data_IF_821053456310
#
_entry.id   IF_821053456310
#
_cell.length_a   1.000
_cell.length_b   1.000
_cell.length_c   1.000
_cell.angle_alpha   90.00
_cell.angle_beta   90.00
_cell.angle_gamma   90.00
#
_symmetry.space_group_name_H-M   'P 1'
#
loop_
_entity.id
_entity.type
_entity.pdbx_description
1 polymer ?
#
# COMPACT_ATOMS: atom_id res chain seq x y z
N UNK A 1 -26.10 37.53 16.97
CA UNK A 1 -25.75 36.86 17.96
C UNK A 1 -26.20 34.87 17.55
N UNK A 2 -25.81 34.16 17.06
CA UNK A 2 -25.93 32.80 17.37
C UNK A 2 -26.17 31.96 18.73
N UNK A 3 -27.37 31.82 18.66
CA UNK A 3 -27.42 31.23 20.20
C UNK A 3 -27.47 29.85 20.06
N UNK A 4 -25.97 29.42 20.52
CA UNK A 4 -25.60 28.15 20.41
C UNK A 4 -26.71 27.27 20.92
N UNK A 5 -27.50 26.30 20.03
CA UNK A 5 -28.31 25.20 20.86
C UNK A 5 -27.72 24.39 21.46
N UNK A 6 -28.20 24.14 22.58
CA UNK A 6 -27.24 23.07 23.48
C UNK A 6 -28.12 21.84 22.98
N UNK A 7 -26.87 21.18 22.95
CA UNK A 7 -27.10 19.75 21.90
C UNK A 7 -27.59 18.84 23.31
N UNK A 8 -28.60 17.80 22.71
CA UNK A 8 -29.16 17.37 23.85
C UNK A 8 -29.02 16.03 24.08
N UNK A 9 -27.96 15.76 25.31
CA UNK A 9 -27.68 15.09 26.21
C UNK A 9 -28.37 13.25 26.34
N UNK A 10 -27.81 12.26 26.77
CA UNK A 10 -28.18 10.87 26.61
C UNK A 10 -29.13 10.94 28.30
N UNK A 11 -29.01 12.50 29.33
CA UNK A 11 -29.92 12.74 30.08
C UNK A 11 -31.57 13.20 29.93
N UNK A 12 -31.12 13.96 28.52
CA UNK A 12 -32.58 14.61 27.85
C UNK A 12 -33.61 13.27 27.18
N UNK A 13 -32.64 12.54 26.93
CA UNK A 13 -33.27 11.66 25.97
C UNK A 13 -34.28 10.29 27.15
N UNK A 14 -33.09 10.05 27.65
CA UNK A 14 -33.97 9.47 28.90
C UNK A 14 -34.70 9.98 29.84
N UNK A 15 -35.16 11.24 30.08
CA UNK A 15 -36.15 12.24 30.57
C UNK A 15 -37.39 12.02 29.84
N UNK A 16 -37.27 12.19 28.63
CA UNK A 16 -38.20 12.50 27.71
C UNK A 16 -38.96 11.28 27.32
N UNK A 17 -38.31 10.02 27.49
CA UNK A 17 -38.94 8.66 27.21
C UNK A 17 -38.88 7.47 28.01
N UNK A 18 -38.83 8.59 29.30
CA UNK A 18 -39.48 8.06 30.65
C UNK A 18 -38.81 6.91 30.84
N UNK A 19 -37.19 6.24 30.77
CA UNK A 19 -36.67 5.76 31.14
C UNK A 19 -35.15 6.04 31.83
N UNK A 20 -33.89 4.71 32.08
CA UNK A 20 -32.82 5.68 32.80
C UNK A 20 -31.73 5.76 31.49
N UNK A 21 -30.68 5.96 31.92
CA UNK A 21 -29.96 6.17 30.86
C UNK A 21 -28.95 4.89 30.55
N UNK A 22 -29.03 4.08 31.54
CA UNK A 22 -28.28 2.68 31.12
C UNK A 22 -29.36 2.16 29.92
N UNK A 23 -30.96 1.98 29.67
CA UNK A 23 -31.67 2.23 28.90
C UNK A 23 -31.53 2.73 27.74
N UNK A 24 -31.20 4.11 27.78
CA UNK A 24 -30.93 4.83 26.51
C UNK A 24 -29.87 4.14 25.95
N UNK A 25 -28.94 3.93 26.58
CA UNK A 25 -27.44 3.50 26.01
C UNK A 25 -27.50 2.22 25.47
N UNK A 26 -28.26 1.63 26.29
CA UNK A 26 -28.76 -0.23 25.49
C UNK A 26 -29.53 0.03 23.95
N UNK A 27 -30.33 1.33 23.51
CA UNK A 27 -31.19 1.61 22.78
C UNK A 27 -30.08 1.77 21.75
N UNK A 28 -28.81 2.01 21.60
CA UNK A 28 -28.18 2.12 20.81
C UNK A 28 -26.86 1.11 20.43
N UNK A 29 -26.91 0.80 21.79
CA UNK A 29 -25.36 -0.18 21.80
C UNK A 29 -25.67 -2.10 21.67
N UNK A 30 -26.84 -2.13 22.65
CA UNK A 30 -27.61 -3.17 22.96
C UNK A 30 -29.19 -3.60 22.68
N UNK A 31 -29.45 -3.30 21.44
CA UNK A 31 -30.51 -3.25 21.53
C UNK A 31 -31.75 -4.32 21.91
N UNK A 32 -31.03 -5.82 21.76
CA UNK A 32 -30.97 -7.23 21.96
C UNK A 32 -31.30 -7.46 23.95
N UNK A 33 -30.99 -6.26 24.28
CA UNK A 33 -31.30 -6.39 25.99
C UNK A 33 -32.35 -4.99 26.22
N UNK A 34 -33.49 -4.88 25.53
CA UNK A 34 -34.68 -4.08 25.47
C UNK A 34 -35.55 -4.89 24.41
N UNK A 35 -37.05 -4.72 25.21
CA UNK A 35 -38.46 -4.97 24.49
C UNK A 35 -38.22 -4.14 23.06
N UNK A 36 -38.69 -4.52 22.12
CA UNK A 36 -38.27 -4.16 20.57
C UNK A 36 -38.93 -2.77 20.53
N UNK A 37 -40.45 -2.66 21.41
CA UNK A 37 -41.36 -1.59 21.35
C UNK A 37 -40.30 -0.48 22.36
N UNK A 38 -39.52 -0.86 23.56
CA UNK A 38 -39.05 0.32 23.90
C UNK A 38 -37.81 0.48 23.54
N UNK A 39 -36.89 -0.06 22.64
CA UNK A 39 -35.81 0.29 22.03
C UNK A 39 -36.60 1.34 20.65
N UNK A 40 -37.23 1.16 20.10
CA UNK A 40 -38.26 1.72 19.47
C UNK A 40 -38.43 3.11 19.43
N UNK A 41 -39.30 3.57 20.84
CA UNK A 41 -39.42 4.61 21.61
C UNK A 41 -38.53 5.19 21.96
N UNK A 42 -37.22 4.89 22.49
CA UNK A 42 -36.02 5.35 22.76
C UNK A 42 -35.58 6.24 21.69
N UNK A 43 -35.23 5.62 21.00
CA UNK A 43 -34.36 6.13 19.45
C UNK A 43 -35.60 7.11 18.58
N UNK A 44 -36.66 6.99 18.56
CA UNK A 44 -38.00 7.73 17.81
C UNK A 44 -37.62 9.53 18.68
N UNK A 45 -38.02 9.70 20.39
CA UNK A 45 -37.36 10.26 20.77
C UNK A 45 -36.21 11.14 20.82
N UNK A 46 -35.27 10.40 20.37
CA UNK A 46 -33.54 10.37 20.25
C UNK A 46 -33.39 11.49 18.83
N UNK A 47 -34.12 10.60 17.89
CA UNK A 47 -33.91 11.77 16.51
C UNK A 47 -34.92 13.18 16.90
N UNK A 48 -35.96 12.97 17.56
CA UNK A 48 -37.01 14.38 17.49
C UNK A 48 -35.85 15.52 18.42
N UNK A 49 -35.09 14.72 19.84
CA UNK A 49 -34.22 15.86 20.30
C UNK A 49 -33.01 16.34 19.50
N UNK A 50 -32.94 15.26 18.18
CA UNK A 50 -31.64 15.79 17.47
C UNK A 50 -30.23 15.01 18.40
N UNK A 51 -30.23 14.36 19.28
CA UNK A 51 -29.73 13.59 20.15
C UNK A 51 -28.86 12.40 19.33
N UNK A 52 -27.36 12.40 19.08
CA UNK A 52 -26.49 11.37 18.81
C UNK A 52 -25.73 10.88 19.86
N UNK A 53 -25.71 9.54 19.59
CA UNK A 53 -24.85 8.90 21.07
C UNK A 53 -22.94 9.55 20.76
N UNK A 54 -22.29 10.17 21.31
CA UNK A 54 -21.24 10.41 21.39
C UNK A 54 -20.27 9.26 21.19
N UNK A 55 -19.36 9.40 20.08
CA UNK A 55 -18.52 8.46 19.72
C UNK A 55 -17.52 7.28 21.15
N UNK A 56 -17.11 8.92 21.76
CA UNK A 56 -16.23 8.37 22.91
C UNK A 56 -16.86 7.56 23.68
N UNK A 57 -18.41 8.03 24.51
CA UNK A 57 -19.01 7.48 24.99
C UNK A 57 -19.35 5.88 24.79
N UNK A 58 -19.57 5.28 22.93
CA UNK A 58 -19.73 4.15 22.59
C UNK A 58 -18.34 3.49 22.54
N UNK A 59 -17.46 3.86 22.20
CA UNK A 59 -16.11 3.45 22.53
C UNK A 59 -15.91 2.93 23.68
N UNK A 60 -15.94 3.93 24.44
CA UNK A 60 -15.55 3.52 26.07
C UNK A 60 -16.77 2.12 26.65
N UNK A 61 -18.16 2.22 25.86
CA UNK A 61 -18.72 0.85 26.36
C UNK A 61 -18.51 -0.32 25.94
N UNK A 62 -18.26 0.14 24.48
CA UNK A 62 -17.65 -1.71 23.81
C UNK A 62 -16.32 -1.85 23.66
N UNK A 63 -15.50 -1.23 24.41
CA UNK A 63 -14.39 -1.28 24.48
C UNK A 63 -13.61 -1.62 23.25
N UNK A 64 -14.59 -0.76 22.08
CA UNK A 64 -13.72 -1.12 20.49
C UNK A 64 -14.10 0.42 19.89
N UNK A 65 -13.04 0.88 18.93
CA UNK A 65 -13.39 2.19 18.33
C UNK A 65 -13.68 2.13 16.88
N UNK A 66 -13.55 0.49 16.34
CA UNK A 66 -14.15 0.43 15.48
C UNK A 66 -13.58 1.11 13.91
N UNK A 67 -12.51 1.54 14.23
CA UNK A 67 -11.62 2.49 13.04
C UNK A 67 -10.41 1.06 13.06
N UNK A 68 -9.80 1.34 11.72
CA UNK A 68 -8.57 0.46 11.53
C UNK A 68 -7.66 1.71 11.25
N UNK A 69 -6.41 1.37 11.38
CA UNK A 69 -5.44 2.77 11.09
C UNK A 69 -4.31 2.00 9.95
N UNK A 70 -4.51 2.71 9.07
CA UNK A 70 -3.07 2.02 7.74
C UNK A 70 -1.95 2.96 7.95
N UNK A 71 -1.09 2.28 8.80
CA UNK A 71 0.18 3.24 8.95
C UNK A 71 0.86 3.12 7.78
N UNK A 72 1.81 4.07 7.21
CA UNK A 72 2.99 4.65 6.32
C UNK A 72 3.92 5.31 6.79
N UNK A 73 5.28 4.83 6.55
CA UNK A 73 6.69 5.78 6.55
C UNK A 73 6.47 6.76 5.78
N UNK A 74 5.35 6.97 4.69
CA UNK A 74 5.61 8.00 3.97
C UNK A 74 4.72 9.31 3.98
N UNK A 75 4.68 10.40 3.67
CA UNK A 75 3.85 11.85 3.72
C UNK A 75 2.66 11.29 3.21
N UNK A 76 1.16 11.73 3.58
CA UNK A 76 -0.44 11.29 2.75
C UNK A 76 0.10 11.74 1.08
N UNK A 77 0.96 13.15 1.24
CA UNK A 77 1.05 13.29 -0.55
C UNK A 77 1.52 12.57 -1.37
N UNK A 78 2.60 12.09 -0.86
CA UNK A 78 3.16 10.77 -1.98
C UNK A 78 2.34 9.51 -1.86
N UNK A 79 1.85 9.23 -1.25
CA UNK A 79 0.86 8.09 -0.85
C UNK A 79 -0.64 8.01 -1.92
N UNK A 80 -0.87 9.25 -1.97
CA UNK A 80 -1.98 9.76 -2.39
C UNK A 80 -2.22 10.44 -4.19
N UNK A 81 -0.44 10.44 -4.22
CA UNK A 81 -0.20 10.09 -5.53
C UNK A 81 0.60 9.32 -6.57
N UNK A 82 0.65 7.92 -5.91
CA UNK A 82 1.20 7.10 -6.39
C UNK A 82 -0.18 5.76 -6.71
N UNK A 83 -0.18 5.41 -7.86
CA UNK A 83 -1.08 4.57 -8.75
C UNK A 83 -1.24 3.24 -7.29
N UNK A 84 -0.45 2.92 -7.29
CA UNK A 84 -0.50 1.65 -5.93
C UNK A 84 -1.18 1.66 -5.00
N UNK A 85 -1.22 2.67 -4.42
CA UNK A 85 -1.58 2.69 -2.97
C UNK A 85 -2.99 3.44 -3.38
N UNK A 86 -3.33 3.61 -4.42
CA UNK A 86 -4.61 4.15 -4.78
C UNK A 86 -5.51 2.53 -4.85
N UNK A 87 -5.34 1.92 -5.85
CA UNK A 87 -5.53 -0.10 -5.76
C UNK A 87 -5.43 -0.26 -4.42
N UNK A 88 -4.66 -0.05 -3.80
CA UNK A 88 -4.13 -0.75 -2.02
C UNK A 88 -5.85 -0.39 -1.30
N UNK A 89 -5.28 1.20 -1.31
CA UNK A 89 -6.77 1.60 -0.50
C UNK A 89 -8.38 1.26 -0.94
N UNK A 90 -8.15 1.00 -2.31
CA UNK A 90 -9.61 1.00 -2.56
C UNK A 90 -9.84 -0.79 -2.00
N UNK A 91 -9.06 -1.56 -2.39
CA UNK A 91 -9.62 -2.84 -1.56
C UNK A 91 -9.67 -2.83 -0.14
N UNK A 92 -8.41 -2.19 0.60
CA UNK A 92 -8.93 -2.14 2.05
C UNK A 92 -10.20 -1.69 2.43
N UNK A 93 -10.51 -0.24 2.11
CA UNK A 93 -11.46 0.16 1.81
C UNK A 93 -13.02 -0.64 1.76
N UNK A 94 -12.67 -1.47 0.71
CA UNK A 94 -14.08 -2.59 0.13
C UNK A 94 -14.48 -3.48 1.65
N UNK A 95 -13.00 -3.96 2.08
CA UNK A 95 -12.91 -4.75 3.49
C UNK A 95 -13.51 -4.20 4.72
N UNK A 96 -12.57 -3.14 4.73
CA UNK A 96 -13.49 -2.16 6.04
C UNK A 96 -14.97 -2.12 6.10
N UNK A 97 -15.59 -0.92 4.83
CA UNK A 97 -16.50 -0.56 4.62
C UNK A 97 -17.50 -2.08 4.86
N UNK A 98 -17.42 -3.16 4.44
CA UNK A 98 -18.14 -4.63 4.11
C UNK A 98 -18.17 -4.71 6.28
N UNK A 99 -16.96 -4.70 6.93
CA UNK A 99 -17.32 -4.95 8.54
C UNK A 99 -17.63 -4.12 9.02
N UNK A 100 -17.98 -2.87 8.74
CA UNK A 100 -18.55 -1.67 9.41
C UNK A 100 -17.33 -0.54 10.39
N UNK A 101 -16.15 -1.08 9.70
CA UNK A 101 -15.12 0.18 10.33
C UNK A 101 -14.57 1.11 9.25
N UNK A 102 -13.85 2.34 10.24
CA UNK A 102 -13.78 3.16 9.67
C UNK A 102 -12.01 3.12 9.25
N UNK A 103 -11.86 4.11 8.62
CA UNK A 103 -9.90 4.13 7.77
C UNK A 103 -9.42 5.57 8.97
N UNK A 104 -8.53 5.61 9.74
CA UNK A 104 -7.52 6.07 9.69
C UNK A 104 -5.95 5.94 9.42
N UNK A 105 -5.92 6.74 8.40
CA UNK A 105 -4.60 7.14 7.76
C UNK A 105 -3.54 7.52 8.87
N UNK A 106 -2.38 6.92 9.35
CA UNK A 106 -1.39 7.23 10.21
C UNK A 106 -0.30 7.32 9.09
N UNK A 107 0.39 8.72 9.05
CA UNK A 107 2.00 9.16 8.30
C UNK A 107 2.47 9.75 9.31
N UNK A 108 3.60 10.25 9.36
CA UNK A 108 4.73 10.93 9.72
C UNK A 108 3.98 12.25 10.23
N UNK A 109 4.29 12.84 11.66
CA UNK A 109 3.52 14.18 12.36
C UNK A 109 4.65 14.90 12.29
N UNK A 110 4.60 16.01 11.37
CA UNK A 110 6.31 16.68 11.83
C UNK A 110 7.54 15.87 11.74
N UNK A 111 7.58 14.85 10.37
CA UNK A 111 8.50 14.37 10.19
C UNK A 111 8.84 13.12 11.37
N UNK A 112 7.43 12.66 12.49
CA UNK A 112 7.70 11.69 13.23
C UNK A 112 6.57 10.77 13.26
N UNK A 113 6.31 9.53 12.58
CA UNK A 113 5.90 8.53 12.59
C UNK A 113 5.48 7.94 13.91
N UNK A 114 6.32 8.08 15.00
CA UNK A 114 6.29 7.75 16.60
C UNK A 114 4.92 8.49 17.34
N UNK A 115 5.30 9.68 16.62
CA UNK A 115 4.06 10.76 17.02
C UNK A 115 3.17 10.69 16.98
N UNK A 116 2.81 9.98 15.58
CA UNK A 116 1.35 10.04 14.42
C UNK A 116 0.91 8.61 14.96
N UNK A 117 1.57 7.67 15.62
CA UNK A 117 1.24 6.31 16.38
C UNK A 117 0.53 6.33 17.47
N UNK A 118 1.32 7.12 18.32
CA UNK A 118 1.03 7.80 19.92
C UNK A 118 -0.10 8.75 19.80
N UNK A 119 -0.67 9.02 18.91
CA UNK A 119 -2.08 9.24 18.78
C UNK A 119 -2.92 9.28 18.05
N UNK A 120 -3.08 7.52 17.59
CA UNK A 120 -3.80 6.89 16.61
C UNK A 120 -4.79 6.04 18.03
N UNK A 121 -6.24 6.95 17.54
CA UNK A 121 -7.05 5.93 18.44
C UNK A 121 -7.89 4.67 17.49
N UNK A 122 -7.09 3.73 17.04
CA UNK A 122 -7.68 2.38 16.53
C UNK A 122 -7.95 1.40 16.83
N UNK A 123 -8.35 -0.05 16.48
CA UNK A 123 -8.36 -1.16 17.06
C UNK A 123 -7.22 -2.43 16.94
N UNK A 124 -6.56 -1.46 15.34
CA UNK A 124 -5.84 -2.36 14.77
C UNK A 124 -4.91 -1.82 13.77
N UNK A 125 -3.79 -2.18 13.08
CA UNK A 125 -3.45 -1.36 12.37
C UNK A 125 -2.67 -2.29 11.04
N UNK A 126 -3.13 -2.04 9.73
CA UNK A 126 -2.47 -2.44 8.50
C UNK A 126 -0.93 -1.80 8.05
N UNK A 127 0.34 -2.15 8.72
CA UNK A 127 1.17 -1.40 8.52
C UNK A 127 2.00 -1.65 6.72
N UNK A 128 2.21 -0.83 6.18
CA UNK A 128 2.71 -0.95 4.61
C UNK A 128 3.98 -0.31 4.69
N UNK A 129 4.62 -1.43 3.54
CA UNK A 129 6.08 -1.09 3.52
C UNK A 129 6.78 -0.56 4.82
N UNK A 130 6.80 -0.98 5.72
CA UNK A 130 7.26 -0.71 6.99
C UNK A 130 8.34 -1.98 7.42
N UNK A 131 9.83 -2.32 7.62
CA UNK A 131 10.52 -3.40 8.00
C UNK A 131 9.43 -3.98 9.27
N UNK A 132 9.91 -5.02 9.64
CA UNK A 132 9.45 -5.56 10.75
C UNK A 132 10.19 -5.56 11.95
N UNK A 133 11.29 -4.67 11.66
CA UNK A 133 12.47 -4.38 12.75
C UNK A 133 12.18 -2.95 12.91
N UNK A 134 11.29 -2.00 12.14
CA UNK A 134 11.01 -1.07 12.48
C UNK A 134 10.84 -0.33 13.95
N UNK A 135 10.93 1.09 14.38
CA UNK A 135 11.25 0.95 16.07
C UNK A 135 9.64 1.18 16.19
N UNK A 136 8.61 1.57 15.50
CA UNK A 136 6.85 1.92 15.38
C UNK A 136 6.75 0.58 15.03
N UNK A 137 6.90 -0.53 14.24
CA UNK A 137 6.72 -1.87 14.37
C UNK A 137 6.80 -2.52 15.24
N UNK A 138 7.95 -2.27 15.78
CA UNK A 138 8.14 -2.75 17.69
C UNK A 138 7.11 -2.46 18.64
N UNK A 139 7.38 -0.96 18.63
CA UNK A 139 6.21 0.01 19.68
C UNK A 139 5.31 -0.14 19.53
N UNK A 140 4.84 -0.60 18.27
CA UNK A 140 2.79 -1.36 18.37
C UNK A 140 2.54 -2.69 18.68
N UNK A 141 3.76 -3.89 18.42
CA UNK A 141 4.14 -4.99 18.84
C UNK A 141 3.78 -4.72 20.31
N UNK A 142 4.99 -4.63 21.13
CA UNK A 142 5.10 -4.09 22.52
C UNK A 142 3.63 -3.82 23.19
N UNK A 143 2.84 -2.88 22.81
CA UNK A 143 1.77 -2.12 22.93
C UNK A 143 0.70 -3.06 22.91
N UNK A 144 0.83 -4.69 22.52
CA UNK A 144 -0.14 -5.35 22.02
C UNK A 144 -1.58 -5.06 21.19
N UNK A 145 -1.04 -4.14 20.40
CA UNK A 145 -2.51 -3.78 19.69
C UNK A 145 -1.80 -5.01 17.86
N UNK A 146 -3.21 -4.99 17.54
CA UNK A 146 -3.15 -6.28 16.65
C UNK A 146 -3.12 -5.39 14.84
N UNK A 147 -1.79 -6.16 14.74
CA UNK A 147 -1.28 -5.56 13.31
C UNK A 147 -0.88 -6.56 12.09
N UNK A 148 -1.06 -5.90 11.25
CA UNK A 148 -0.94 -7.01 9.85
C UNK A 148 0.30 -6.29 8.79
N UNK A 149 1.09 -6.91 8.77
CA UNK A 149 2.05 -6.03 8.12
C UNK A 149 2.09 -6.24 6.16
N UNK A 150 2.28 -5.27 5.47
CA UNK A 150 1.99 -5.40 4.28
C UNK A 150 3.07 -4.88 3.14
N UNK A 151 4.04 -5.75 2.28
CA UNK A 151 5.29 -5.61 1.49
C UNK A 151 5.78 -5.52 2.53
N UNK A 152 6.49 -6.18 3.56
CA UNK A 152 7.38 -6.44 4.70
C UNK A 152 7.44 -8.12 4.51
N UNK A 153 8.97 -8.60 5.00
CA UNK A 153 9.16 -9.69 5.54
C UNK A 153 8.27 -9.84 7.18
N UNK A 154 7.39 -10.68 7.55
CA UNK A 154 7.09 -10.87 9.14
C UNK A 154 8.50 -11.11 9.85
N UNK A 155 8.36 -11.10 10.58
CA UNK A 155 9.27 -12.14 11.42
C UNK A 155 8.29 -13.14 12.12
N UNK A 156 8.64 -14.39 12.96
CA UNK A 156 7.66 -15.20 13.73
C UNK A 156 6.33 -14.53 14.52
N UNK A 157 5.61 -14.88 14.58
CA UNK A 157 4.56 -14.32 15.02
C UNK A 157 3.85 -13.17 15.08
N UNK A 158 4.37 -12.88 13.37
CA UNK A 158 3.56 -11.13 12.66
C UNK A 158 2.78 -11.66 11.89
N UNK A 159 1.63 -10.96 11.45
CA UNK A 159 1.13 -11.55 10.51
C UNK A 159 1.09 -10.57 8.97
N UNK A 160 1.64 -11.40 7.98
CA UNK A 160 2.15 -10.35 6.81
C UNK A 160 1.19 -11.12 5.79
N UNK A 161 0.88 -9.98 4.76
CA UNK A 161 0.38 -10.00 3.44
C UNK A 161 1.44 -9.56 2.29
N UNK A 162 2.40 -10.44 1.44
CA UNK A 162 3.49 -10.27 0.41
C UNK A 162 2.83 -10.44 -0.98
N UNK A 163 3.72 -10.10 -1.78
CA UNK A 163 3.79 -10.94 -3.56
C UNK A 163 4.97 -11.15 -3.37
N UNK A 164 4.77 -12.39 -4.56
CA UNK A 164 5.94 -12.88 -4.81
C UNK A 164 6.79 -12.04 -5.64
N UNK A 165 7.57 -10.48 -4.85
CA UNK A 165 8.65 -9.67 -5.62
C UNK A 165 9.51 -10.47 -6.57
N UNK A 166 10.57 -11.36 -5.85
CA UNK A 166 11.34 -12.27 -6.37
C UNK A 166 11.23 -12.81 -7.86
N UNK A 167 9.99 -13.63 -7.77
CA UNK A 167 9.64 -14.54 -8.86
C UNK A 167 9.31 -14.04 -9.97
N UNK A 168 8.30 -12.63 -9.77
CA UNK A 168 7.88 -11.60 -10.56
C UNK A 168 8.82 -10.82 -11.17
N UNK A 169 10.04 -10.30 -10.33
CA UNK A 169 11.04 -9.35 -11.02
C UNK A 169 11.64 -10.00 -12.02
N UNK A 170 12.10 -11.90 -11.46
CA UNK A 170 13.00 -12.97 -12.30
C UNK A 170 12.06 -13.04 -13.53
N UNK A 171 10.81 -12.69 -13.41
CA UNK A 171 10.03 -13.47 -14.97
C UNK A 171 10.13 -11.63 -16.07
N UNK A 172 10.41 -11.23 -15.19
CA UNK A 172 10.66 -10.03 -15.64
C UNK A 172 12.17 -9.53 -16.55
N UNK A 173 12.88 -9.79 -16.04
CA UNK A 173 13.88 -10.31 -16.61
C UNK A 173 14.36 -11.06 -17.35
N UNK A 174 13.64 -12.25 -17.44
CA UNK A 174 13.86 -13.56 -18.60
C UNK A 174 12.92 -13.07 -19.67
N UNK A 175 11.73 -12.60 -19.94
CA UNK A 175 11.29 -11.97 -20.84
C UNK A 175 11.61 -11.30 -21.62
N UNK A 176 12.95 -10.65 -21.05
CA UNK A 176 13.61 -9.07 -22.00
C UNK A 176 14.77 -10.21 -22.18
N UNK A 177 15.50 -11.08 -21.48
CA UNK A 177 16.67 -11.94 -22.09
C UNK A 177 16.13 -12.20 -23.40
N UNK A 178 14.94 -13.35 -23.32
CA UNK A 178 14.47 -13.81 -24.15
C UNK A 178 14.41 -13.19 -25.33
N UNK A 179 14.12 -11.88 -25.44
CA UNK A 179 14.06 -11.19 -26.31
C UNK A 179 15.44 -10.51 -27.03
N UNK A 180 16.46 -11.28 -26.55
CA UNK A 180 17.64 -11.34 -26.66
C UNK A 180 18.78 -9.91 -26.17
N UNK A 181 18.10 -9.40 -25.26
CA UNK A 181 18.54 -8.04 -24.75
C UNK A 181 19.85 -8.69 -23.78
N UNK A 182 20.74 -8.08 -23.67
CA UNK A 182 22.21 -7.70 -23.08
C UNK A 182 22.55 -6.64 -22.43
N UNK A 183 21.77 -5.48 -22.72
CA UNK A 183 22.59 -3.96 -21.75
C UNK A 183 21.23 -4.00 -21.30
N UNK A 184 20.89 -3.94 -19.80
CA UNK A 184 20.56 -3.62 -18.64
C UNK A 184 20.98 -2.55 -18.19
N UNK A 185 19.74 -1.80 -17.78
CA UNK A 185 19.69 -1.11 -16.25
C UNK A 185 17.73 -1.06 -15.92
N UNK A 186 18.86 -1.04 -14.13
CA UNK A 186 17.04 -1.24 -12.91
C UNK A 186 17.38 -0.12 -12.53
N UNK A 187 15.80 0.64 -12.21
CA UNK A 187 15.28 1.71 -11.68
C UNK A 187 14.75 1.37 -10.52
N UNK A 188 15.38 1.39 -9.89
CA UNK A 188 14.90 0.97 -8.25
C UNK A 188 13.83 2.15 -7.42
N UNK A 189 13.33 1.63 -6.71
CA UNK A 189 12.56 2.37 -5.51
C UNK A 189 13.78 2.97 -4.85
N UNK A 190 13.63 4.05 -4.47
CA UNK A 190 14.38 4.65 -2.99
C UNK A 190 13.45 4.51 -1.86
N UNK A 191 14.40 3.55 -0.65
CA UNK A 191 14.14 3.50 0.45
C UNK A 191 12.90 4.03 0.64
N UNK A 192 11.45 3.94 1.73
CA UNK A 192 11.05 5.14 2.27
C UNK A 192 11.55 5.63 3.51
N UNK A 193 12.40 5.19 4.51
CA UNK A 193 12.96 5.76 5.29
C UNK A 193 14.88 5.30 5.33
N UNK A 194 15.21 6.26 5.63
CA UNK A 194 16.67 6.49 5.61
C UNK A 194 17.48 5.77 6.69
N UNK A 195 16.39 5.74 7.62
CA UNK A 195 17.20 5.78 9.40
C UNK A 195 17.20 3.63 9.15
N UNK A 196 15.93 3.21 8.50
CA UNK A 196 16.06 1.70 8.24
C UNK A 196 17.37 0.95 7.68
N UNK A 197 18.50 2.11 6.88
CA UNK A 197 19.56 1.29 6.34
C UNK A 197 18.76 0.69 5.08
N UNK A 198 19.65 -0.42 4.37
CA UNK A 198 19.24 -1.44 3.09
C UNK A 198 19.22 -2.04 4.00
N UNK A 199 17.20 -2.41 4.39
CA UNK A 199 16.55 -3.22 4.35
C UNK A 199 16.94 -4.78 3.23
N UNK A 200 17.71 -5.65 3.85
CA UNK A 200 17.92 -6.83 2.79
C UNK A 200 16.22 -7.33 2.43
N UNK A 201 15.63 -7.33 2.82
CA UNK A 201 14.45 -8.35 3.03
C UNK A 201 13.11 -7.01 2.72
N UNK A 202 13.14 -6.13 1.81
CA UNK A 202 12.40 -4.86 1.69
C UNK A 202 11.82 -5.50 0.32
N UNK A 203 11.28 -4.75 -0.18
CA UNK A 203 10.45 -4.71 -1.75
C UNK A 203 11.46 -4.53 -2.52
N UNK A 204 12.13 -3.66 -2.49
CA UNK A 204 13.35 -2.97 -3.86
C UNK A 204 14.52 -4.35 -3.46
N UNK A 205 15.19 -4.36 -2.59
CA UNK A 205 15.89 -5.89 -2.40
C UNK A 205 15.38 -7.25 -2.92
N UNK A 206 13.85 -7.44 -2.68
CA UNK A 206 13.58 -9.14 -3.46
C UNK A 206 13.51 -8.86 -4.74
N UNK A 207 13.28 -7.61 -5.28
CA UNK A 207 12.44 -7.67 -6.90
C UNK A 207 14.35 -7.50 -7.55
N UNK A 208 15.46 -6.53 -7.04
CA UNK A 208 16.52 -6.89 -6.88
C UNK A 208 17.51 -8.39 -7.19
N UNK A 209 16.98 -8.70 -6.12
CA UNK A 209 17.80 -10.38 -5.88
C UNK A 209 16.97 -11.31 -7.28
N UNK A 210 15.59 -11.03 -7.83
CA UNK A 210 14.72 -11.65 -8.63
C UNK A 210 15.26 -11.50 -10.43
N UNK A 211 15.80 -10.14 -10.31
CA UNK A 211 16.30 -9.20 -11.65
C UNK A 211 17.63 -10.38 -12.04
N UNK A 212 18.94 -9.85 -10.80
CA UNK A 212 20.13 -10.20 -10.72
C UNK A 212 20.27 -12.23 -11.01
N UNK A 213 19.26 -13.18 -10.09
CA UNK A 213 19.12 -14.17 -10.49
C UNK A 213 18.72 -14.38 -11.74
N UNK A 214 18.08 -13.83 -12.66
CA UNK A 214 17.87 -13.73 -14.11
C UNK A 214 19.05 -13.75 -15.04
N UNK A 215 19.93 -12.64 -14.75
CA UNK A 215 20.79 -11.97 -15.58
C UNK A 215 22.19 -12.86 -15.59
N UNK A 216 22.38 -13.44 -14.25
CA UNK A 216 23.59 -13.81 -13.57
C UNK A 216 23.33 -15.34 -14.39
N UNK A 217 22.34 -15.84 -14.17
CA UNK A 217 22.30 -17.26 -15.11
C UNK A 217 22.23 -17.08 -16.57
N UNK A 218 21.85 -16.02 -17.05
CA UNK A 218 22.56 -15.76 -18.38
C UNK A 218 23.75 -15.34 -18.89
N UNK A 219 24.79 -15.52 -17.93
CA UNK A 219 25.97 -14.49 -17.47
C UNK A 219 26.18 -13.14 -17.95
N UNK A 220 25.32 -12.08 -17.53
CA UNK A 220 25.18 -10.89 -17.04
C UNK A 220 25.23 -10.29 -16.50
N UNK A 221 26.35 -9.21 -16.30
CA UNK A 221 26.76 -8.87 -14.67
C UNK A 221 26.01 -7.44 -14.71
N UNK A 222 25.33 -7.09 -13.79
CA UNK A 222 24.72 -6.21 -13.15
C UNK A 222 25.45 -5.09 -12.09
N UNK A 223 26.01 -4.16 -12.84
CA UNK A 223 27.02 -3.32 -12.08
C UNK A 223 26.23 -2.57 -11.63
N UNK A 224 26.88 -2.18 -9.99
CA UNK A 224 26.03 -1.04 -8.94
C UNK A 224 26.02 0.16 -10.32
N UNK A 225 26.44 0.42 -11.07
CA UNK A 225 25.91 1.56 -11.68
C UNK A 225 24.85 1.29 -12.61
N UNK A 226 24.78 0.19 -12.83
CA UNK A 226 23.40 -0.14 -13.22
C UNK A 226 22.34 -0.33 -12.85
N UNK A 227 21.92 0.28 -11.25
CA UNK A 227 21.09 0.20 -10.53
C UNK A 227 20.93 1.58 -9.75
N UNK A 228 20.14 2.34 -10.73
CA UNK A 228 19.75 4.24 -10.11
C UNK A 228 18.59 3.85 -9.32
N UNK A 229 18.65 4.37 -8.07
CA UNK A 229 17.32 4.93 -7.18
C UNK A 229 16.37 5.70 -7.48
N UNK A 230 15.25 5.87 -7.63
CA UNK A 230 14.23 6.65 -7.87
C UNK A 230 12.86 6.77 -6.55
N UNK A 231 12.31 8.30 -6.21
CA UNK A 231 11.35 8.04 -5.66
C UNK A 231 10.14 7.60 -7.14
N UNK A 232 9.34 6.51 -6.19
CA UNK A 232 8.68 5.83 -7.20
C UNK A 232 7.23 6.94 -7.71
N UNK A 233 7.39 7.77 -8.67
CA UNK A 233 6.83 8.63 -9.24
C UNK A 233 6.99 8.71 -10.62
N UNK A 234 6.25 8.91 -12.03
CA UNK A 234 6.63 9.30 -13.20
C UNK A 234 7.99 11.12 -13.18
N UNK A 235 7.88 11.46 -12.22
CA UNK A 235 9.03 12.80 -12.83
C UNK A 235 10.20 12.05 -11.75
N UNK A 236 10.43 11.21 -10.73
CA UNK A 236 10.93 10.51 -10.28
C UNK A 236 12.02 9.30 -11.31
N UNK A 237 11.22 8.80 -12.13
CA UNK A 237 11.58 7.57 -13.03
C UNK A 237 12.42 8.18 -14.25
N UNK A 238 11.55 9.05 -14.73
CA UNK A 238 12.17 10.16 -16.12
C UNK A 238 14.24 10.86 -15.38
N UNK A 239 13.90 10.88 -14.27
CA UNK A 239 15.01 11.50 -14.16
C UNK A 239 15.61 10.44 -14.25
N UNK A 240 16.01 9.53 -13.52
CA UNK A 240 16.42 8.15 -12.90
C UNK A 240 17.23 7.84 -14.33
N UNK A 241 15.93 7.45 -15.41
CA UNK A 241 16.33 7.14 -17.11
C UNK A 241 17.10 8.64 -17.45
N UNK A 242 16.93 9.67 -17.30
CA UNK A 242 18.11 10.80 -18.14
C UNK A 242 19.00 10.24 -17.64
N UNK A 243 19.40 10.53 -16.40
CA UNK A 243 21.06 10.67 -15.42
C UNK A 243 21.35 9.24 -16.05
N UNK A 244 21.02 8.03 -16.02
CA UNK A 244 21.17 6.75 -17.07
C UNK A 244 22.05 7.13 -18.31
N UNK A 245 21.26 7.80 -19.11
CA UNK A 245 21.25 7.99 -20.56
C UNK A 245 22.67 9.46 -20.58
N UNK A 246 22.71 10.58 -19.94
CA UNK A 246 23.12 11.18 -20.13
C UNK A 246 24.62 10.99 -19.56
N UNK A 247 25.21 10.00 -18.63
CA UNK A 247 25.86 9.58 -18.15
C UNK A 247 26.87 8.44 -18.92
N UNK A 248 26.41 8.23 -20.39
CA UNK A 248 26.69 7.76 -21.52
C UNK A 248 26.41 6.18 -21.59
N UNK A 249 25.56 5.73 -20.30
CA UNK A 249 24.88 4.38 -20.96
C UNK A 249 23.98 4.43 -21.67
N UNK A 250 23.90 3.26 -22.54
CA UNK A 250 22.80 2.68 -23.88
C UNK A 250 22.53 1.36 -23.23
N UNK A 251 21.79 1.48 -22.17
CA UNK A 251 20.94 0.62 -22.17
C UNK A 251 19.73 -0.02 -23.12
N UNK A 252 19.79 -1.23 -23.76
CA UNK A 252 18.33 -1.87 -24.45
C UNK A 252 17.42 -2.04 -23.58
N UNK A 253 17.22 -2.07 -22.31
CA UNK A 253 16.11 -2.45 -21.69
C UNK A 253 16.16 -2.15 -20.46
N UNK A 254 15.04 -1.99 -19.79
CA UNK A 254 14.82 -1.27 -18.90
C UNK A 254 13.67 -2.03 -17.40
N UNK A 255 14.57 -2.55 -16.68
CA UNK A 255 13.49 -2.64 -15.49
C UNK A 255 13.78 -2.09 -14.34
N UNK A 256 11.78 -1.65 -14.55
CA UNK A 256 11.78 -0.31 -13.42
C UNK A 256 10.80 -1.37 -12.30
N UNK A 257 11.14 -1.10 -11.19
CA UNK A 257 10.26 -1.73 -10.10
C UNK A 257 8.88 -0.80 -9.76
N UNK A 258 8.17 0.21 -10.69
CA UNK A 258 7.32 0.08 -10.35
C UNK A 258 6.57 0.74 -11.84
N UNK A 259 5.43 1.04 -11.93
CA UNK A 259 4.77 0.89 -12.96
C UNK A 259 4.74 2.77 -13.22
N UNK A 260 4.89 3.78 -12.36
CA UNK A 260 5.24 4.98 -12.05
C UNK A 260 6.45 5.45 -12.71
N UNK A 261 7.47 4.46 -12.09
CA UNK A 261 9.02 4.39 -12.53
C UNK A 261 9.04 4.62 -13.99
N UNK A 262 8.17 3.30 -14.76
CA UNK A 262 8.56 2.51 -15.80
C UNK A 262 7.93 4.04 -16.81
N UNK A 263 6.94 4.43 -16.54
CA UNK A 263 6.09 5.28 -17.49
C UNK A 263 6.83 6.34 -17.60
N UNK A 264 7.41 7.08 -16.26
CA UNK A 264 8.60 8.13 -16.32
C UNK A 264 9.99 7.72 -16.94
N UNK A 265 10.36 6.40 -17.10
CA UNK A 265 11.42 6.23 -18.65
C UNK A 265 10.89 6.29 -19.47
N UNK A 266 9.87 5.96 -19.94
CA UNK A 266 9.04 5.76 -21.30
C UNK A 266 9.30 7.49 -21.61
N UNK A 267 8.77 7.97 -21.22
CA UNK A 267 8.28 9.80 -21.02
C UNK A 267 10.04 10.12 -21.88
N UNK A 268 11.13 10.27 -20.67
CA UNK A 268 12.74 10.54 -20.76
C UNK A 268 13.09 9.86 -21.91
N UNK A 269 12.61 8.71 -22.65
CA UNK A 269 13.11 8.07 -23.75
C UNK A 269 13.08 8.61 -24.93
N UNK A 270 11.55 9.32 -24.90
CA UNK A 270 10.58 9.92 -26.10
C UNK A 270 11.20 11.10 -26.06
N UNK A 271 11.34 12.14 -24.98
CA UNK A 271 11.92 13.12 -24.90
C UNK A 271 13.77 13.25 -25.59
N UNK A 272 13.98 11.85 -25.74
CA UNK A 272 15.66 11.86 -26.47
C UNK A 272 15.38 11.22 -27.62
N UNK A 273 14.12 10.99 -28.40
CA UNK A 273 14.30 10.07 -29.60
C UNK A 273 14.00 9.26 -29.96
N UNK A 274 14.01 8.13 -28.56
CA UNK A 274 14.45 6.67 -28.34
C UNK A 274 12.57 6.02 -29.00
N UNK A 275 12.82 5.17 -29.69
CA UNK A 275 11.66 4.46 -30.15
C UNK A 275 11.62 3.20 -29.00
N UNK A 276 10.64 3.57 -28.63
CA UNK A 276 9.94 2.29 -27.61
C UNK A 276 8.91 0.99 -28.46
N UNK A 277 8.88 -0.20 -28.32
CA UNK A 277 10.09 -0.98 -28.41
C UNK A 277 11.45 -1.24 -29.27
N UNK A 278 11.41 -0.37 -30.18
CA UNK A 278 12.41 -0.08 -31.87
C UNK A 278 14.00 -0.34 -30.91
N UNK A 279 14.11 1.33 -30.32
CA UNK A 279 15.36 1.42 -29.50
C UNK A 279 15.82 0.81 -27.93
N UNK A 280 15.00 0.91 -27.30
CA UNK A 280 14.62 0.54 -25.65
C UNK A 280 13.21 -0.02 -25.49
N UNK A 281 13.63 -1.65 -24.70
CA UNK A 281 12.45 -2.18 -24.10
C UNK A 281 12.44 -2.02 -22.73
N UNK A 282 10.75 -1.60 -22.41
CA UNK A 282 11.03 -1.27 -20.88
C UNK A 282 9.83 -2.18 -20.31
N UNK A 283 10.04 -2.50 -18.99
CA UNK A 283 9.08 -3.58 -18.27
C UNK A 283 8.87 -2.50 -16.75
N UNK A 284 7.64 -2.72 -16.46
CA UNK A 284 7.47 -1.90 -15.26
C UNK A 284 6.81 -2.94 -13.79
N UNK A 285 6.41 -2.92 -13.20
CA UNK A 285 5.72 -4.15 -11.81
C UNK A 285 4.41 -3.05 -11.24
N UNK A 286 3.80 -3.77 -10.98
CA UNK A 286 2.47 -3.56 -10.67
C UNK A 286 1.08 -3.69 -11.31
N UNK A 287 0.89 -3.55 -12.74
CA UNK A 287 0.30 -3.72 -13.90
C UNK A 287 -0.90 -2.57 -13.27
N UNK A 288 -0.84 -1.33 -12.82
CA UNK A 288 -2.09 -0.45 -12.23
C UNK A 288 -2.53 0.46 -13.69
N UNK A 289 -3.60 0.63 -13.37
CA UNK A 289 -4.56 1.17 -14.73
C UNK A 289 -3.15 1.93 -15.50
N UNK A 290 -2.35 3.15 -15.48
CA UNK A 290 -1.31 3.68 -15.91
C UNK A 290 -0.35 2.92 -16.66
N UNK A 291 -0.51 1.35 -16.65
CA UNK A 291 0.61 0.91 -17.47
C UNK A 291 -0.20 0.29 -18.71
N UNK A 292 -2.02 0.25 -18.52
CA UNK A 292 -2.96 -0.02 -19.83
C UNK A 292 -2.95 1.18 -20.59
N UNK A 293 -3.08 2.07 -20.01
CA UNK A 293 -3.42 4.00 -21.09
C UNK A 293 -1.78 4.26 -21.28
N UNK A 294 -0.42 4.13 -20.50
CA UNK A 294 0.78 4.40 -21.25
C UNK A 294 0.92 4.37 -23.09
N UNK A 295 1.63 5.13 -23.72
CA UNK A 295 1.75 4.72 -25.06
C UNK A 295 3.41 4.71 -25.27
N UNK A 296 3.94 3.89 -25.77
CA UNK A 296 3.41 2.26 -25.53
C UNK A 296 3.27 1.96 -24.45
N UNK A 297 1.58 0.99 -24.57
CA UNK A 297 1.30 0.38 -23.56
C UNK A 297 2.71 -0.74 -22.43
N UNK A 298 2.32 -0.73 -21.07
CA UNK A 298 3.56 -1.01 -20.87
C UNK A 298 3.20 -2.78 -20.89
N UNK A 299 4.30 -3.23 -20.79
CA UNK A 299 4.69 -4.26 -20.44
C UNK A 299 4.90 -4.73 -18.75
N UNK A 300 4.15 -5.42 -18.32
CA UNK A 300 4.22 -5.05 -16.60
C UNK A 300 4.40 -6.28 -15.91
N UNK A 301 4.78 -6.53 -14.18
CA UNK A 301 4.50 -7.55 -13.42
C UNK A 301 3.31 -7.22 -12.92
N UNK A 302 2.05 -8.06 -13.31
CA UNK A 302 0.87 -7.83 -12.26
C UNK A 302 1.27 -8.86 -10.72
N UNK A 303 0.78 -7.47 -9.86
CA UNK A 303 0.22 -8.13 -8.48
C UNK A 303 -1.32 -7.77 -8.31
N UNK A 304 -1.65 -8.51 -7.50
CA UNK A 304 -2.95 -8.40 -7.37
C UNK A 304 -3.36 -7.00 -5.48
N UNK A 305 -2.99 -6.10 -5.90
CA UNK A 305 -2.99 -4.89 -5.14
C UNK A 305 -3.80 -5.37 -4.36
N UNK A 306 -5.40 -4.76 -4.80
CA UNK A 306 -6.43 -4.73 -4.34
C UNK A 306 -6.73 -5.96 -3.21
N UNK A 307 -6.82 -7.20 -3.86
CA UNK A 307 -6.95 -8.48 -3.13
C UNK A 307 -6.34 -8.18 -1.82
N UNK A 308 -4.51 -7.52 -1.78
CA UNK A 308 -3.80 -7.55 -1.11
C UNK A 308 -4.48 -6.88 -0.34
N UNK A 309 -4.79 -5.46 -0.02
CA UNK A 309 -5.55 -4.31 0.64
C UNK A 309 -6.80 -5.14 1.30
N UNK A 310 -7.32 -6.18 0.59
CA UNK A 310 -8.24 -6.91 1.23
C UNK A 310 -8.19 -8.06 2.14
N UNK A 311 -6.99 -8.98 1.69
CA UNK A 311 -6.98 -10.05 2.57
C UNK A 311 -6.16 -9.04 3.69
N UNK A 312 -5.66 -8.04 3.97
CA UNK A 312 -4.91 -7.51 4.96
C UNK A 312 -5.80 -7.17 5.85
N UNK A 313 -7.28 -6.03 5.91
CA UNK A 313 -7.81 -6.07 6.65
C UNK A 313 -8.50 -7.72 7.28
N UNK A 314 -9.18 -8.13 6.37
CA UNK A 314 -9.79 -9.71 6.75
C UNK A 314 -9.18 -9.96 7.71
N UNK A 315 -7.43 -10.22 7.00
CA UNK A 315 -6.69 -11.46 8.49
C UNK A 315 -6.78 -10.29 10.10
N UNK A 316 -6.89 -8.95 9.63
CA UNK A 316 -6.62 -7.53 10.92
C UNK A 316 -7.87 -8.24 11.94
N UNK A 317 -9.10 -8.40 10.92
CA UNK A 317 -10.02 -8.46 11.94
C UNK A 317 -10.59 -10.00 12.48
N UNK A 318 -9.98 -10.59 11.30
CA UNK A 318 -9.33 -12.30 11.97
C UNK A 318 -9.05 -12.34 13.31
N UNK A 319 -7.95 -11.80 13.11
CA UNK A 319 -7.22 -11.41 14.33
C UNK A 319 -7.76 -11.04 15.94
N UNK A 320 -8.58 -9.83 15.14
CA UNK A 320 -9.04 -9.28 16.42
C UNK A 320 -10.42 -9.76 17.19
N UNK A 321 -11.25 -10.64 16.10
CA UNK A 321 -12.37 -11.40 16.68
C UNK A 321 -11.11 -12.88 17.27
N UNK A 322 -10.76 -13.34 17.36
CA UNK A 322 -9.59 -14.08 18.23
C UNK A 322 -9.94 -15.38 17.21
N UNK A 323 -10.16 -15.41 15.73
CA UNK A 323 -10.90 -16.56 15.07
C UNK A 323 -8.92 -16.98 14.46
N UNK A 324 -8.29 -16.17 14.30
CA UNK A 324 -6.81 -16.15 13.87
C UNK A 324 -5.77 -15.78 14.49
N UNK A 325 -4.61 -16.43 14.22
CA UNK A 325 -3.61 -16.56 15.20
C UNK A 325 -2.82 -15.02 14.52
N UNK A 326 -1.38 -14.57 15.17
CA UNK A 326 -0.81 -13.30 14.59
C UNK A 326 0.16 -14.17 13.95
N UNK A 327 0.86 -15.28 13.62
CA UNK A 327 1.54 -16.19 13.08
C UNK A 327 1.02 -16.79 11.27
N UNK A 328 0.13 -15.75 11.04
CA UNK A 328 0.01 -16.13 9.36
C UNK A 328 0.38 -15.47 8.20
N UNK A 329 1.16 -15.59 7.64
CA UNK A 329 1.77 -15.50 6.15
C UNK A 329 1.22 -15.97 4.96
N UNK A 330 1.13 -14.71 4.41
CA UNK A 330 0.35 -15.60 2.83
C UNK A 330 1.40 -14.43 1.36
N UNK A 331 1.85 -15.23 0.92
CA UNK A 331 2.26 -14.80 -0.34
C UNK A 331 1.78 -14.62 -1.48
N UNK A 332 1.14 -13.89 -2.28
CA UNK A 332 0.15 -13.58 -3.30
C UNK A 332 1.01 -13.87 -4.63
N UNK A 333 0.83 -14.59 -5.21
CA UNK A 333 1.19 -15.23 -6.69
C UNK A 333 1.79 -13.64 -7.34
N UNK A 334 2.23 -13.26 -8.53
CA UNK A 334 2.58 -12.59 -9.36
C UNK A 334 2.95 -13.02 -11.01
N UNK A 335 2.59 -12.20 -11.99
CA UNK A 335 2.14 -12.94 -13.20
C UNK A 335 3.08 -11.43 -14.39
N UNK A 336 3.15 -12.14 -15.56
CA UNK A 336 3.71 -11.09 -16.42
C UNK A 336 2.61 -10.98 -17.39
N UNK A 337 2.74 -9.56 -17.80
CA UNK A 337 1.68 -9.15 -18.81
C UNK A 337 2.14 -8.52 -20.14
N UNK A 338 2.42 -9.47 -20.84
CA UNK A 338 3.32 -8.52 -21.80
C UNK A 338 1.86 -7.47 -22.92
N UNK A 339 2.66 -6.02 -22.79
CA UNK A 339 2.02 -5.48 -24.19
C UNK A 339 3.09 -4.54 -25.23
N UNK A 340 3.08 -3.39 -25.49
CA UNK A 340 3.81 -2.98 -26.20
C UNK A 340 5.20 -2.46 -26.28
N UNK A 341 5.20 -2.09 -24.68
CA UNK A 341 6.65 -1.80 -24.35
C UNK A 341 7.93 -2.51 -24.67
N UNK A 342 7.73 -3.89 -25.04
CA UNK A 342 8.90 -5.12 -25.02
C UNK A 342 8.69 -5.15 -26.64
N UNK A 343 9.89 -5.41 -27.12
CA UNK A 343 10.22 -5.82 -28.69
C UNK A 343 11.85 -6.84 -28.79
N UNK A 344 12.05 -7.18 -29.32
CA UNK A 344 13.38 -7.35 -30.10
C UNK A 344 14.46 -6.54 -29.54
N UNK A 345 15.75 -7.38 -28.81
CA UNK A 345 16.57 -6.32 -28.92
C UNK A 345 17.59 -5.33 -30.10
N UNK A 346 17.55 -4.20 -30.02
CA UNK A 346 17.81 -3.61 -31.39
C UNK A 346 19.54 -4.06 -31.96
N UNK A 347 19.73 -4.62 -33.01
CA UNK A 347 20.78 -4.63 -34.19
C UNK A 347 21.55 -3.93 -33.28
N UNK A 348 22.66 -4.44 -33.20
CA UNK A 348 24.22 -4.01 -32.76
C UNK A 348 24.67 -3.06 -34.40
N UNK A 349 24.31 -3.40 -35.39
CA UNK A 349 24.39 -2.45 -36.61
C UNK A 349 23.81 -1.15 -36.98
N UNK A 350 22.84 -1.07 -36.70
CA UNK A 350 21.81 0.37 -36.45
C UNK A 350 22.29 1.35 -35.84
N UNK A 351 23.10 1.46 -34.99
CA UNK A 351 23.31 2.43 -33.82
C UNK A 351 24.88 3.47 -34.45
N UNK A 352 25.12 3.40 -35.86
CA UNK A 352 26.74 4.25 -36.28
C UNK A 352 25.89 5.08 -36.58
N UNK A 353 25.05 6.11 -36.41
CA UNK A 353 24.62 7.24 -37.56
C UNK A 353 24.13 8.51 -36.20
#
# INVERSE_FOLDING_TARGET
MVQMMRRATIADVAGAAGVSKTAVSFAFNRPDRLAPETASRIRTVAETLGYRPHPVARMLTQGRTRTIGILTPQALSVIFENPYFGAFNAGVATAAEASGYALHFISPLHGSLARAVNRATVDGVVAVGLSAHHAEVEQISVAGLPMVLVDSTALPSQAAIEVDDEGGARLAAEHLLSLGHRRFVVLAIEPSDRSDGDDPDGVPARRLRGYRAALDAAGIDLPREGVLTSVSTIPGGAAAFAETWDAGQRPTAVLAMSDAIAVGALRAARERGLAVPGDLSVVGFDDVELARIADPALTTIHQPIARKGEQAVELLLAILEGRSGPDQHEVLATRLVVRASTGPAPDAARRTH
#
